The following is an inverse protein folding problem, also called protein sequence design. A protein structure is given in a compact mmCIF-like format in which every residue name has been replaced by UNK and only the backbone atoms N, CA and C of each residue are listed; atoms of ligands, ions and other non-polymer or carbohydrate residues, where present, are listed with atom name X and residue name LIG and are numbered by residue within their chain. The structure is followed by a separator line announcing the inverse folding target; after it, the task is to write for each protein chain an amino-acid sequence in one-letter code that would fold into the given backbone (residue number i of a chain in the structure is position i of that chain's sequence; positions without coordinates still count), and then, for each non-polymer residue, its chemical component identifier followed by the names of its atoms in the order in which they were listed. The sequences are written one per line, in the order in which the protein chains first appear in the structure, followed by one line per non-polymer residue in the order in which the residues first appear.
data_IF_567148826643
#
_entry.id   IF_567148826643
#
_cell.length_a   1.000
_cell.length_b   1.000
_cell.length_c   1.000
_cell.angle_alpha   90.00
_cell.angle_beta   90.00
_cell.angle_gamma   90.00
#
_symmetry.space_group_name_H-M   'P 1'
#
loop_
_entity.id
_entity.type
_entity.pdbx_description
1 polymer ?
#
# COMPACT_ATOMS: atom_id res chain seq x y z
N UNK A 1 19.29 -11.99 5.09
CA UNK A 1 17.73 -12.27 5.84
C UNK A 1 17.11 -12.25 4.58
N UNK A 2 15.34 -12.88 4.81
CA UNK A 2 14.28 -13.08 3.62
C UNK A 2 13.88 -11.66 2.90
N UNK A 3 13.93 -11.20 1.66
CA UNK A 3 13.70 -10.76 1.45
C UNK A 3 11.67 -10.61 0.88
N UNK A 4 11.43 -9.29 1.15
CA UNK A 4 10.18 -8.98 1.03
C UNK A 4 9.85 -8.68 -0.06
N UNK A 5 8.67 -8.32 -0.62
CA UNK A 5 8.05 -7.24 -1.59
C UNK A 5 6.59 -6.88 -1.61
N UNK A 6 6.47 -5.70 -1.70
CA UNK A 6 5.13 -4.79 -1.31
C UNK A 6 4.84 -4.14 -2.84
N UNK A 7 3.77 -4.59 -3.64
CA UNK A 7 3.47 -3.85 -4.73
C UNK A 7 2.00 -2.95 -3.94
N UNK A 8 2.49 -1.87 -4.62
CA UNK A 8 1.28 -0.64 -4.74
C UNK A 8 0.96 0.18 -5.64
N UNK A 9 -0.26 -0.50 -6.05
CA UNK A 9 -0.93 -0.11 -7.30
C UNK A 9 -0.84 1.62 -6.84
N UNK A 10 -1.02 2.56 -8.01
CA UNK A 10 -1.26 3.68 -7.69
C UNK A 10 -2.77 4.56 -7.32
N UNK A 11 -3.59 3.38 -6.63
CA UNK A 11 -5.07 3.69 -6.29
C UNK A 11 -4.67 3.26 -4.41
N UNK A 12 -3.69 2.74 -4.07
CA UNK A 12 -3.81 2.66 -2.66
C UNK A 12 -3.77 4.43 -1.52
N UNK A 13 -4.19 4.51 -0.71
CA UNK A 13 -4.08 5.27 0.40
C UNK A 13 -2.45 5.64 0.74
N UNK A 14 -1.65 4.49 0.79
CA UNK A 14 -0.09 4.55 1.11
C UNK A 14 0.43 5.63 0.18
N UNK A 15 0.07 5.84 -0.98
CA UNK A 15 0.70 7.15 -1.85
C UNK A 15 -0.09 8.42 -1.67
N UNK A 16 0.68 9.07 -1.79
CA UNK A 16 -0.08 10.64 -1.44
C UNK A 16 -0.30 11.59 -2.60
N UNK A 17 -0.86 12.06 -3.05
CA UNK A 17 -1.22 12.70 -4.48
C UNK A 17 -1.60 14.32 -4.16
N UNK A 18 -0.55 15.44 -4.62
CA UNK A 18 -1.07 16.27 -4.36
C UNK A 18 -2.57 16.61 -5.09
N UNK A 19 -3.29 18.09 -5.58
CA UNK A 19 -4.22 18.57 -6.11
C UNK A 19 -4.16 18.33 -7.41
N UNK A 20 -2.30 18.37 -7.99
CA UNK A 20 -2.34 18.70 -9.43
C UNK A 20 -2.74 17.13 -10.31
N UNK A 21 -2.61 15.98 -9.59
CA UNK A 21 -2.50 14.43 -9.27
C UNK A 21 -4.12 14.27 -9.95
N UNK A 22 -4.43 13.59 -11.09
CA UNK A 22 -5.96 13.12 -11.08
C UNK A 22 -5.71 11.59 -11.79
N UNK A 23 -6.35 10.48 -11.50
CA UNK A 23 -6.56 9.54 -11.45
C UNK A 23 -7.34 8.98 -12.94
N UNK A 24 -6.32 8.45 -13.72
CA UNK A 24 -6.73 8.52 -15.03
C UNK A 24 -8.39 6.97 -15.57
N UNK A 25 -8.76 6.96 -16.27
CA UNK A 25 -9.94 5.48 -15.98
C UNK A 25 -9.91 5.45 -17.87
N UNK A 26 -10.53 4.53 -18.05
CA UNK A 26 -10.85 3.89 -19.87
C UNK A 26 -12.01 4.69 -20.32
N UNK A 27 -12.59 5.88 -19.49
CA UNK A 27 -13.01 6.36 -20.28
C UNK A 27 -12.42 7.89 -20.67
N UNK A 28 -11.07 8.13 -20.20
CA UNK A 28 -10.39 8.97 -21.04
C UNK A 28 -9.17 8.85 -21.80
N UNK A 29 -8.76 7.14 -21.52
CA UNK A 29 -7.88 6.74 -22.46
C UNK A 29 -8.12 5.38 -22.28
N UNK A 30 -8.15 4.70 -23.57
CA UNK A 30 -8.38 3.73 -23.96
C UNK A 30 -7.43 2.57 -24.18
N UNK A 31 -6.19 3.10 -23.69
CA UNK A 31 -5.38 2.62 -23.42
C UNK A 31 -4.98 1.96 -21.44
N UNK A 32 -6.44 2.27 -20.87
CA UNK A 32 -5.72 1.91 -19.71
C UNK A 32 -5.67 0.41 -18.92
N UNK A 33 -6.27 -0.33 -19.95
CA UNK A 33 -6.27 -1.68 -19.76
C UNK A 33 -4.58 -2.25 -19.65
N UNK A 34 -3.83 -1.30 -20.51
CA UNK A 34 -1.91 -1.70 -20.27
C UNK A 34 -1.40 -1.17 -19.01
N UNK A 35 -1.36 -0.77 -18.34
CA UNK A 35 -1.18 -0.58 -17.00
C UNK A 35 -1.52 -1.50 -16.19
N UNK A 36 -0.94 -1.90 -14.84
CA UNK A 36 -0.92 -2.45 -13.78
C UNK A 36 -2.65 -2.30 -13.33
N UNK A 37 -3.18 -3.65 -12.62
CA UNK A 37 -4.81 -3.42 -12.64
C UNK A 37 -5.67 -2.74 -13.78
N UNK A 38 -5.41 -2.30 -14.73
CA UNK A 38 -5.79 -1.05 -15.67
C UNK A 38 -6.33 0.43 -14.75
N UNK A 39 -5.66 0.56 -13.69
CA UNK A 39 -5.63 1.97 -13.21
C UNK A 39 -3.85 3.02 -13.44
N UNK A 40 -3.72 4.19 -13.27
CA UNK A 40 -2.82 5.01 -13.16
C UNK A 40 -3.33 5.94 -12.93
N UNK A 41 -2.27 6.82 -12.45
CA UNK A 41 -2.74 8.81 -12.27
C UNK A 41 -1.66 9.10 -12.18
N UNK A 42 -2.25 10.30 -12.92
CA UNK A 42 -1.38 11.14 -13.97
C UNK A 42 -1.23 12.67 -13.44
N UNK A 43 0.14 13.89 -13.89
CA UNK A 43 -0.05 14.94 -13.72
C UNK A 43 0.65 15.58 -14.85
N UNK A 44 -0.10 16.91 -15.23
CA UNK A 44 0.80 17.70 -16.22
C UNK A 44 0.91 18.86 -15.84
N UNK A 45 0.80 18.88 -14.36
CA UNK A 45 1.22 20.12 -14.28
C UNK A 45 2.46 20.59 -13.26
N UNK A 46 2.99 21.25 -14.03
CA UNK A 46 4.83 21.46 -12.96
C UNK A 46 4.61 21.75 -11.94
N UNK A 47 5.99 21.15 -11.10
CA UNK A 47 5.72 20.77 -9.79
C UNK A 47 4.63 19.99 -8.99
N UNK A 48 3.87 19.60 -9.48
CA UNK A 48 2.96 18.50 -9.44
C UNK A 48 3.58 17.21 -8.51
N UNK A 49 3.49 17.15 -7.70
CA UNK A 49 4.30 15.91 -6.39
C UNK A 49 3.00 14.97 -5.99
N UNK A 50 4.02 13.72 -6.29
CA UNK A 50 3.63 12.42 -5.66
C UNK A 50 4.06 11.90 -4.46
N UNK A 51 4.22 11.45 -3.25
CA UNK A 51 5.38 11.08 -2.52
C UNK A 51 4.70 9.79 -1.54
N UNK A 52 5.81 9.04 -1.24
CA UNK A 52 5.39 7.68 -0.45
C UNK A 52 6.29 7.43 0.64
N UNK A 53 5.81 7.57 2.11
CA UNK A 53 6.83 6.89 3.40
C UNK A 53 6.86 5.41 3.20
N UNK A 54 7.92 4.71 3.01
CA UNK A 54 8.16 3.22 2.92
C UNK A 54 9.63 2.93 3.81
N UNK A 55 9.13 1.52 4.29
CA UNK A 55 10.08 0.99 4.76
C UNK A 55 10.54 -0.55 3.50
N UNK A 56 12.51 -0.24 4.15
CA UNK A 56 12.65 -1.15 2.73
C UNK A 56 14.16 -0.87 2.09
N UNK A 57 14.82 -1.92 1.64
CA UNK A 57 15.73 -1.66 0.85
C UNK A 57 16.23 -1.19 -0.24
N UNK A 58 14.91 -1.23 -1.17
CA UNK A 58 14.48 -0.28 -2.28
C UNK A 58 13.27 -0.22 -2.68
N UNK A 59 13.70 0.69 -4.01
CA UNK A 59 12.02 1.29 -4.41
C UNK A 59 12.25 1.68 -5.70
N UNK A 60 11.05 0.73 -6.49
CA UNK A 60 11.10 1.08 -8.27
C UNK A 60 9.86 1.67 -8.35
N UNK A 61 9.75 2.67 -9.51
CA UNK A 61 8.59 3.34 -10.13
C UNK A 61 8.54 3.03 -11.19
N UNK A 62 7.09 2.40 -11.36
CA UNK A 62 6.65 1.96 -12.78
C UNK A 62 5.72 3.06 -13.42
N UNK A 63 5.38 2.85 -14.53
CA UNK A 63 4.33 3.79 -15.69
C UNK A 63 4.64 3.55 -16.67
N UNK A 64 3.69 4.51 -17.25
CA UNK A 64 4.31 4.78 -19.06
C UNK A 64 5.30 5.55 -19.56
N UNK A 65 5.56 5.56 -21.08
CA UNK A 65 6.11 6.32 -21.50
C UNK A 65 5.70 6.39 -22.99
N UNK A 66 5.45 7.76 -23.05
CA UNK A 66 4.70 8.32 -24.18
C UNK A 66 4.69 9.98 -24.79
N UNK A 67 4.34 9.57 -26.25
CA UNK A 67 4.77 10.63 -26.95
C UNK A 67 4.09 12.03 -26.20
N UNK A 68 3.02 12.17 -25.02
CA UNK A 68 2.87 13.40 -24.60
C UNK A 68 2.86 13.39 -23.26
N UNK A 69 4.67 12.20 -22.69
CA UNK A 69 5.02 12.71 -21.24
C UNK A 69 6.52 13.06 -21.39
N UNK A 70 6.61 13.94 -20.39
CA UNK A 70 7.68 15.33 -19.95
C UNK A 70 8.62 14.96 -19.35
N UNK A 71 9.47 15.26 -18.89
CA UNK A 71 10.21 15.59 -17.61
C UNK A 71 10.15 15.55 -17.09
N UNK A 72 10.80 14.66 -15.27
CA UNK A 72 10.32 14.50 -14.12
C UNK A 72 11.32 14.87 -13.20
N UNK A 73 11.48 14.84 -11.66
CA UNK A 73 12.88 14.30 -10.86
C UNK A 73 11.92 13.24 -10.00
N UNK A 74 12.84 12.44 -9.76
CA UNK A 74 12.67 11.44 -8.65
C UNK A 74 13.87 11.94 -7.15
N UNK A 75 12.93 12.29 -6.07
CA UNK A 75 13.69 12.26 -4.57
C UNK A 75 13.40 10.93 -3.65
N UNK A 76 14.61 10.16 -3.35
CA UNK A 76 14.97 9.09 -2.19
C UNK A 76 15.40 9.84 -0.97
N UNK A 77 15.41 10.09 0.03
CA UNK A 77 15.81 11.04 1.07
C UNK A 77 16.25 12.26 0.99
N UNK A 78 17.20 12.52 0.88
CA UNK A 78 18.30 13.71 0.54
C UNK A 78 18.88 13.63 -0.72
N UNK A 79 18.43 12.46 -1.32
CA UNK A 79 19.09 12.28 -2.61
C UNK A 79 18.07 12.52 -3.78
N UNK A 80 18.23 13.10 -4.73
CA UNK A 80 17.45 13.68 -5.96
C UNK A 80 18.03 13.18 -6.72
N UNK A 81 17.09 12.81 -7.90
CA UNK A 81 17.85 12.28 -9.32
C UNK A 81 17.27 13.18 -10.16
N UNK A 82 17.37 13.44 -11.08
CA UNK A 82 17.19 14.66 -12.41
C UNK A 82 17.12 13.88 -14.00
N UNK A 83 17.20 14.77 -14.63
CA UNK A 83 16.90 14.08 -16.06
C UNK A 83 16.61 12.95 -17.01
N UNK A 84 15.79 12.75 -15.60
CA UNK A 84 14.36 11.39 -15.57
C UNK A 84 13.26 12.19 -16.79
N UNK A 85 12.57 11.19 -17.49
CA UNK A 85 11.96 11.58 -19.03
C UNK A 85 10.72 10.37 -19.27
N UNK A 86 9.50 10.87 -19.08
CA UNK A 86 8.70 9.53 -19.46
C UNK A 86 8.08 9.38 -21.04
N UNK A 87 9.23 10.36 -21.91
CA UNK A 87 9.28 10.19 -23.32
C UNK A 87 9.33 9.44 -24.14
N UNK A 88 8.47 9.03 -25.06
CA UNK A 88 8.79 7.93 -25.81
C UNK A 88 8.17 8.04 -26.88
N UNK A 89 8.64 7.88 -28.28
CA UNK A 89 7.90 8.22 -29.97
C UNK A 89 7.31 6.66 -29.74
N UNK A 90 7.17 5.64 -29.27
CA UNK A 90 6.28 4.51 -29.41
C UNK A 90 6.04 4.72 -27.46
N UNK A 91 4.35 4.18 -27.32
CA UNK A 91 4.00 4.43 -26.16
C UNK A 91 4.27 2.66 -25.32
N UNK A 92 4.88 2.62 -24.47
CA UNK A 92 5.04 1.42 -23.98
C UNK A 92 4.60 1.74 -22.44
N UNK A 93 4.20 0.68 -21.67
CA UNK A 93 2.97 0.71 -20.50
C UNK A 93 4.44 -0.11 -19.67
N UNK A 94 3.99 -0.28 -18.36
CA UNK A 94 4.60 -1.12 -17.26
C UNK A 94 6.36 -0.46 -17.42
N UNK A 95 6.66 0.73 -17.57
CA UNK A 95 8.12 0.94 -17.31
C UNK A 95 8.68 1.34 -16.72
N UNK A 96 10.04 0.78 -16.29
CA UNK A 96 11.06 1.44 -15.12
C UNK A 96 10.84 2.74 -15.67
N UNK A 97 10.18 2.97 -14.63
CA UNK A 97 10.69 4.98 -14.32
C UNK A 97 12.14 5.30 -13.70
N UNK A 98 12.09 4.79 -12.64
CA UNK A 98 12.76 4.83 -11.89
C UNK A 98 13.43 3.52 -10.76
N UNK A 99 14.87 3.60 -10.12
CA UNK A 99 14.92 2.34 -8.95
C UNK A 99 16.17 3.10 -8.18
N UNK A 100 15.73 2.83 -6.87
CA UNK A 100 17.34 2.86 -5.81
C UNK A 100 17.07 1.56 -5.39
N UNK A 101 18.23 0.77 -5.49
CA UNK A 101 18.44 -0.05 -4.07
C UNK A 101 19.59 -0.18 -3.25
N UNK A 102 19.23 -0.78 -2.27
CA UNK A 102 21.12 -1.06 -1.17
C UNK A 102 20.64 -0.14 -0.12
N UNK A 103 19.38 0.46 0.02
CA UNK A 103 18.83 1.49 1.08
C UNK A 103 19.50 0.40 2.21
N UNK A 104 19.51 0.98 3.45
CA UNK A 104 19.70 0.40 4.91
C UNK A 104 17.82 -0.20 5.05
N UNK A 105 18.21 -0.87 5.78
CA UNK A 105 16.30 -1.56 5.81
C UNK A 105 16.11 -0.33 7.12
N UNK A 106 15.42 0.27 6.41
CA UNK A 106 14.38 1.22 7.76
C UNK A 106 13.57 2.01 6.96
N UNK A 107 13.11 3.12 7.51
CA UNK A 107 11.90 3.81 6.78
C UNK A 107 12.94 5.30 5.29
N UNK A 108 12.32 5.30 4.70
CA UNK A 108 12.67 6.11 3.65
C UNK A 108 10.94 7.18 3.01
N UNK A 109 11.66 8.22 2.63
CA UNK A 109 10.92 9.00 1.72
C UNK A 109 11.23 9.18 0.35
N UNK A 110 10.33 9.01 -0.57
CA UNK A 110 10.21 8.75 -2.06
C UNK A 110 9.11 10.18 -2.14
N UNK A 111 9.56 10.96 -3.01
CA UNK A 111 8.36 11.54 -4.33
C UNK A 111 8.94 11.38 -5.65
N UNK A 112 8.39 11.58 -6.72
CA UNK A 112 8.17 12.06 -8.04
C UNK A 112 7.49 13.05 -8.20
N UNK A 113 8.18 14.07 -8.74
CA UNK A 113 7.80 15.39 -9.24
C UNK A 113 7.74 15.86 -10.84
N UNK A 114 6.76 16.08 -11.18
CA UNK A 114 6.57 16.86 -12.94
C UNK A 114 7.58 18.28 -12.94
N UNK A 115 8.20 17.68 -13.85
CA UNK A 115 9.19 19.20 -13.79
C UNK A 115 9.38 19.76 -15.51
N UNK A 116 8.40 19.27 -16.31
CA UNK A 116 8.12 19.74 -17.71
C UNK A 116 7.08 20.82 -17.33
N UNK A 117 7.79 21.69 -18.28
CA UNK A 117 7.02 23.27 -18.25
C UNK A 117 6.35 23.69 -19.41
N UNK A 118 5.85 22.52 -20.15
CA UNK A 118 4.73 22.74 -21.74
C UNK A 118 3.58 21.86 -21.30
N UNK A 119 3.25 21.10 -20.74
CA UNK A 119 1.98 20.50 -19.71
C UNK A 119 1.83 19.22 -20.56
N UNK A 120 3.60 18.68 -20.55
CA UNK A 120 3.13 16.78 -21.20
C UNK A 120 2.93 16.43 -19.48
N UNK A 121 2.75 14.97 -19.23
CA UNK A 121 2.32 14.49 -18.17
C UNK A 121 3.56 13.39 -17.64
N UNK A 122 3.44 13.26 -16.29
CA UNK A 122 4.14 12.05 -15.84
C UNK A 122 2.92 11.07 -15.36
N UNK A 123 3.45 10.17 -15.08
CA UNK A 123 1.97 9.14 -14.48
C UNK A 123 3.32 7.86 -13.79
N UNK A 124 2.41 7.42 -12.63
CA UNK A 124 2.09 6.76 -11.75
C UNK A 124 1.10 5.31 -11.69
N UNK A 125 1.89 4.30 -12.14
CA UNK A 125 1.19 3.06 -12.41
C UNK A 125 1.30 2.07 -11.22
N UNK A 126 2.73 1.82 -10.76
CA UNK A 126 2.80 0.85 -9.68
C UNK A 126 4.04 1.57 -9.13
N UNK A 127 3.97 1.18 -7.56
CA UNK A 127 5.09 1.48 -6.86
C UNK A 127 5.81 -0.05 -6.20
N UNK A 128 6.86 -0.41 -6.59
CA UNK A 128 7.65 -1.79 -5.90
C UNK A 128 8.24 -1.51 -4.52
N UNK A 129 8.12 -1.72 -3.79
CA UNK A 129 9.09 -1.78 -2.51
C UNK A 129 10.07 -3.05 -2.25
N UNK A 130 10.79 -3.25 -1.72
CA UNK A 130 11.50 -4.15 -1.10
C UNK A 130 11.62 -3.89 0.07
N UNK A 131 11.62 -5.08 1.01
CA UNK A 131 12.29 -4.80 2.61
C UNK A 131 13.01 -6.36 3.08
N UNK A 132 13.73 -6.49 3.73
CA UNK A 132 14.36 -7.54 4.37
C UNK A 132 13.61 -7.64 5.73
N UNK A 133 13.23 -8.60 5.96
CA UNK A 133 12.98 -9.46 7.25
C UNK A 133 13.33 -10.64 7.86
N UNK A 134 13.44 -10.22 9.14
CA UNK A 134 14.42 -11.70 9.49
C UNK A 134 15.43 -12.17 8.99
N UNK A 135 15.83 -13.03 10.24
CA UNK A 135 17.34 -13.68 10.14
C UNK A 135 17.38 -14.26 8.92
N UNK A 136 18.67 -14.76 8.14
CA UNK A 136 19.07 -15.76 6.86
C UNK A 136 18.56 -17.10 6.85
N UNK A 137 18.13 -17.63 7.92
CA UNK A 137 17.50 -19.12 8.38
C UNK A 137 16.60 -18.77 8.92
N UNK A 138 15.71 -18.23 8.10
CA UNK A 138 13.89 -17.93 8.20
C UNK A 138 12.88 -17.76 7.02
N UNK A 139 12.21 -18.05 6.85
CA UNK A 139 11.01 -18.05 6.03
C UNK A 139 9.80 -17.25 6.35
N UNK A 140 9.32 -16.35 5.22
CA UNK A 140 7.96 -16.28 5.52
C UNK A 140 6.98 -16.66 5.17
N UNK A 141 5.91 -17.31 6.14
CA UNK A 141 5.09 -18.00 6.34
C UNK A 141 3.80 -16.94 6.19
N UNK A 142 2.92 -16.43 4.78
CA UNK A 142 1.52 -16.00 5.35
C UNK A 142 0.06 -16.46 5.65
N UNK A 143 -0.36 -16.14 6.43
CA UNK A 143 -1.53 -16.27 7.22
C UNK A 143 -2.90 -14.89 7.25
N UNK A 144 -4.03 -15.36 6.44
CA UNK A 144 -5.38 -14.16 6.64
C UNK A 144 -5.71 -14.68 7.85
N UNK A 145 -5.95 -13.02 8.37
CA UNK A 145 -7.31 -13.12 9.51
C UNK A 145 -7.90 -12.45 9.12
N UNK A 146 -9.27 -12.78 8.94
CA UNK A 146 -10.05 -12.54 8.52
C UNK A 146 -11.61 -11.61 9.25
N UNK A 147 -12.12 -10.36 9.23
CA UNK A 147 -12.66 -9.39 9.78
C UNK A 147 -13.62 -10.14 10.69
N UNK A 148 -14.44 -11.04 10.64
CA UNK A 148 -15.01 -11.73 11.58
C UNK A 148 -14.18 -12.43 12.67
N UNK A 149 -12.67 -12.75 12.30
CA UNK A 149 -11.98 -13.30 13.81
C UNK A 149 -11.83 -12.63 14.85
N UNK A 150 -12.08 -13.17 16.65
CA UNK A 150 -12.07 -12.78 18.05
C UNK A 150 -10.78 -11.89 17.84
N UNK A 151 -9.52 -11.75 16.76
CA UNK A 151 -8.20 -10.62 16.87
C UNK A 151 -9.00 -9.50 15.92
N UNK A 152 -9.88 -9.24 15.77
CA UNK A 152 -10.56 -8.05 15.43
C UNK A 152 -11.69 -7.73 16.49
N UNK A 153 -11.52 -6.40 17.02
CA UNK A 153 -12.83 -5.92 17.95
C UNK A 153 -13.25 -4.59 17.14
N UNK A 154 -14.31 -4.58 16.74
CA UNK A 154 -15.09 -3.20 16.69
C UNK A 154 -15.44 -2.68 17.60
N UNK A 155 -15.48 -1.24 18.12
CA UNK A 155 -16.11 0.02 19.19
C UNK A 155 -16.51 1.01 18.63
N UNK A 156 -17.29 1.39 18.88
CA UNK A 156 -18.50 0.74 19.63
C UNK A 156 -19.46 -0.19 18.71
N UNK A 157 -19.36 -1.42 19.01
CA UNK A 157 -20.29 -2.64 18.34
C UNK A 157 -21.15 -2.28 17.00
N UNK A 158 -22.03 -1.51 17.94
CA UNK A 158 -23.38 -1.03 16.97
C UNK A 158 -23.03 0.15 15.98
N UNK A 159 -21.83 0.43 15.60
CA UNK A 159 -21.19 1.60 14.76
C UNK A 159 -21.44 0.68 13.78
N UNK A 160 -20.44 -0.46 13.78
CA UNK A 160 -20.26 -1.07 12.54
C UNK A 160 -21.17 -2.09 11.79
N UNK A 161 -21.38 -2.04 10.75
CA UNK A 161 -22.49 -3.19 10.00
C UNK A 161 -21.47 -3.78 9.56
N UNK A 162 -21.83 -5.79 9.20
CA UNK A 162 -21.22 -6.35 8.47
C UNK A 162 -22.02 -6.69 7.15
N UNK A 163 -22.69 -5.57 6.60
CA UNK A 163 -22.48 -6.22 4.96
C UNK A 163 -22.86 -4.37 4.40
N UNK A 164 -21.17 -4.76 4.42
CA UNK A 164 -20.74 -3.32 3.35
C UNK A 164 -21.10 -3.80 1.94
N UNK A 165 -21.22 -2.01 1.17
CA UNK A 165 -21.15 -2.04 -0.01
C UNK A 165 -20.21 -2.81 -0.99
N UNK A 166 -20.85 -4.23 -2.07
CA UNK A 166 -20.26 -5.07 -2.73
C UNK A 166 -19.37 -6.38 -1.35
N UNK A 167 -20.03 -6.47 -0.46
CA UNK A 167 -19.15 -7.33 0.35
C UNK A 167 -19.24 -8.66 -0.27
N UNK A 168 -19.85 -9.36 -1.24
CA UNK A 168 -19.83 -10.23 -2.26
C UNK A 168 -18.18 -10.64 -3.11
N UNK A 169 -17.38 -9.38 -3.46
CA UNK A 169 -16.23 -9.14 -3.75
C UNK A 169 -15.38 -9.00 -2.34
N UNK A 170 -15.03 -8.97 -1.13
CA UNK A 170 -14.66 -9.49 -0.31
C UNK A 170 -13.96 -10.68 -0.33
N UNK A 171 -12.71 -10.96 0.61
CA UNK A 171 -12.37 -11.74 0.45
C UNK A 171 -13.09 -12.85 1.52
N UNK A 172 -13.77 -13.85 1.32
CA UNK A 172 -14.49 -14.70 2.06
C UNK A 172 -15.81 -14.36 2.21
N UNK A 173 -16.32 -13.19 1.37
CA UNK A 173 -17.76 -12.54 1.32
C UNK A 173 -17.85 -11.97 2.75
N UNK A 174 -16.96 -11.76 3.22
CA UNK A 174 -17.07 -10.75 4.85
C UNK A 174 -16.60 -9.63 4.85
N UNK A 175 -17.23 -8.95 5.75
CA UNK A 175 -16.30 -7.18 6.03
C UNK A 175 -17.15 -6.38 6.82
N UNK A 176 -16.41 -5.95 7.64
CA UNK A 176 -17.21 -4.43 8.48
C UNK A 176 -16.92 -3.36 8.10
N UNK A 177 -18.07 -2.36 8.02
CA UNK A 177 -17.84 -1.22 7.50
C UNK A 177 -18.74 0.19 8.47
N UNK A 178 -17.98 0.98 9.35
CA UNK A 178 -18.42 2.08 9.33
C UNK A 178 -18.53 3.33 8.97
N UNK A 179 -19.81 4.12 9.13
CA UNK A 179 -19.70 6.16 8.85
C UNK A 179 -19.69 6.62 10.17
N UNK A 180 -20.06 6.19 11.30
CA UNK A 180 -19.09 6.66 12.54
C UNK A 180 -18.13 7.16 13.28
N UNK A 181 -18.40 8.88 13.16
CA UNK A 181 -16.78 9.25 13.46
C UNK A 181 -16.21 8.64 14.86
N UNK A 182 -15.28 8.32 14.85
CA UNK A 182 -14.26 8.24 15.97
C UNK A 182 -14.32 6.64 16.11
N UNK A 183 -15.69 6.11 15.60
CA UNK A 183 -15.72 4.63 14.91
C UNK A 183 -14.11 3.76 15.24
N UNK A 184 -13.96 2.65 15.74
CA UNK A 184 -12.33 2.26 15.97
C UNK A 184 -12.59 0.67 15.30
N UNK A 185 -11.40 -0.05 14.73
CA UNK A 185 -11.58 -1.05 14.44
C UNK A 185 -9.92 -1.74 15.18
N UNK A 186 -9.59 -2.25 15.84
CA UNK A 186 -8.89 -3.00 16.24
C UNK A 186 -7.95 -4.52 15.77
N UNK A 187 -6.75 -4.97 15.68
CA UNK A 187 -6.53 -5.70 14.97
C UNK A 187 -5.27 -6.35 16.18
N UNK A 188 -5.45 -7.74 17.15
CA UNK A 188 -4.59 -7.64 17.89
C UNK A 188 -3.69 -8.53 17.12
N UNK A 189 -2.35 -8.84 17.15
CA UNK A 189 -1.11 -9.99 16.28
C UNK A 189 -0.14 -10.15 17.56
N UNK A 190 0.59 -11.48 17.31
CA UNK A 190 1.48 -11.49 17.70
C UNK A 190 2.71 -12.40 17.38
N UNK A 191 4.13 -11.92 17.57
CA UNK A 191 5.24 -12.50 16.63
C UNK A 191 5.87 -13.20 17.58
N UNK A 192 6.20 -14.36 17.02
CA UNK A 192 7.46 -14.85 18.09
C UNK A 192 8.62 -14.69 17.61
N UNK A 193 9.09 -14.46 17.01
CA UNK A 193 10.66 -14.18 16.25
C UNK A 193 10.49 -12.44 15.47
N UNK A 194 12.05 -12.11 15.31
CA UNK A 194 12.23 -11.25 15.02
C UNK A 194 11.71 -10.46 13.48
N UNK A 195 10.92 -9.84 12.87
CA UNK A 195 10.14 -9.62 11.39
C UNK A 195 8.99 -9.81 10.91
N UNK A 196 7.94 -9.40 11.07
CA UNK A 196 6.71 -9.84 10.77
C UNK A 196 5.92 -8.52 10.12
N UNK A 197 5.13 -8.81 8.86
CA UNK A 197 4.44 -7.90 8.30
C UNK A 197 2.96 -7.95 8.40
N UNK A 198 2.54 -6.67 8.58
CA UNK A 198 1.44 -6.94 8.43
C UNK A 198 0.32 -6.03 7.55
N UNK A 199 -0.38 -6.37 6.26
CA UNK A 199 -1.26 -5.58 5.84
C UNK A 199 -2.55 -5.96 5.58
N UNK A 200 -3.22 -4.30 5.95
CA UNK A 200 -4.85 -4.76 6.29
C UNK A 200 -5.22 -4.05 4.81
N UNK A 201 -6.20 -4.96 4.28
CA UNK A 201 -7.04 -4.62 3.08
C UNK A 201 -8.63 -4.08 3.56
N UNK A 202 -9.42 -3.44 2.37
CA UNK A 202 -10.56 -3.00 2.94
C UNK A 202 -10.81 -2.67 1.02
N UNK A 203 -11.97 -1.29 1.26
CA UNK A 203 -11.95 -0.87 0.30
C UNK A 203 -11.90 0.79 0.13
N UNK A 204 -11.31 1.28 -0.89
CA UNK A 204 -11.67 2.36 -1.46
C UNK A 204 -12.82 2.86 -2.60
N UNK A 205 -13.30 4.39 -2.38
CA UNK A 205 -14.03 4.70 -3.29
C UNK A 205 -14.98 5.98 -3.27
N UNK A 206 -15.60 6.43 -3.65
CA UNK A 206 -16.09 7.38 -3.73
C UNK A 206 -17.24 8.12 -2.77
N UNK A 207 -17.57 6.57 -2.02
CA UNK A 207 -18.35 6.72 -0.37
C UNK A 207 -17.53 6.59 0.43
N UNK A 208 -16.14 6.35 0.45
CA UNK A 208 -15.27 6.36 1.26
C UNK A 208 -14.53 7.18 2.18
N UNK A 209 -14.08 7.45 3.27
CA UNK A 209 -13.41 8.51 3.86
C UNK A 209 -11.63 8.13 4.33
N UNK A 210 -11.92 9.46 5.00
CA UNK A 210 -10.37 9.61 6.13
C UNK A 210 -10.09 8.54 6.93
N UNK A 211 -9.08 8.20 7.20
CA UNK A 211 -8.94 6.97 8.66
C UNK A 211 -7.62 7.25 9.55
N UNK A 212 -7.78 7.22 10.55
CA UNK A 212 -6.18 7.16 10.63
C UNK A 212 -5.66 6.08 11.58
N UNK A 213 -4.66 5.41 11.36
CA UNK A 213 -3.91 4.23 11.94
C UNK A 213 -2.91 4.43 12.65
N UNK A 214 -2.87 4.03 13.79
CA UNK A 214 -1.84 3.99 15.20
C UNK A 214 -1.46 2.56 15.80
N UNK A 215 -0.01 2.27 15.68
CA UNK A 215 0.53 0.94 15.04
C UNK A 215 1.18 1.07 16.41
N UNK A 216 0.40 -0.11 17.69
CA UNK A 216 1.02 -0.13 18.96
C UNK A 216 0.87 1.27 19.17
N UNK A 217 2.08 2.01 20.07
CA UNK A 217 1.95 3.07 20.95
C UNK A 217 2.69 4.20 20.16
N UNK A 218 3.09 4.31 18.86
CA UNK A 218 3.16 5.09 17.95
C UNK A 218 2.32 5.81 17.60
N UNK A 219 2.43 7.64 16.94
CA UNK A 219 1.74 8.79 16.69
C UNK A 219 1.09 7.79 15.80
N UNK A 220 -0.73 8.37 15.50
CA UNK A 220 -1.43 7.92 14.53
C UNK A 220 -0.88 8.78 13.24
N UNK A 221 -1.52 7.97 12.16
CA UNK A 221 -1.16 8.60 10.91
C UNK A 221 -1.93 8.41 9.70
N UNK A 222 -2.45 9.52 9.50
CA UNK A 222 -4.09 9.97 8.88
C UNK A 222 -3.75 9.06 7.24
N UNK A 223 -5.09 8.93 6.80
CA UNK A 223 -4.80 8.55 5.55
C UNK A 223 -6.43 8.40 5.26
N UNK A 224 -6.65 8.29 3.95
CA UNK A 224 -7.73 8.62 2.84
C UNK A 224 -7.50 7.76 1.65
N UNK A 225 -9.07 6.85 2.37
CA UNK A 225 -9.50 5.92 1.11
C UNK A 225 -10.23 6.69 0.25
N UNK A 226 -10.64 7.54 -0.23
CA UNK A 226 -11.87 8.65 -1.12
C UNK A 226 -11.14 8.43 -1.95
N UNK A 227 -11.74 7.84 -3.14
CA UNK A 227 -10.67 7.73 -4.55
C UNK A 227 -12.06 7.71 -5.44
N UNK A 228 -12.49 8.20 -6.78
CA UNK A 228 -13.24 8.70 -7.70
C UNK A 228 -14.12 7.21 -8.09
N UNK A 229 -12.92 6.49 -8.22
CA UNK A 229 -13.33 4.64 -8.63
C UNK A 229 -13.24 4.19 -7.44
N UNK A 230 -14.12 2.71 -7.53
CA UNK A 230 -14.27 2.03 -6.30
C UNK A 230 -13.50 0.70 -7.10
N UNK A 231 -12.48 0.33 -5.73
CA UNK A 231 -11.92 -0.85 -5.79
C UNK A 231 -11.87 -1.82 -4.34
N UNK A 232 -12.32 -3.18 -4.31
CA UNK A 232 -12.48 -3.82 -2.58
C UNK A 232 -10.80 -4.82 -2.72
N UNK A 233 -10.98 -5.39 -1.84
CA UNK A 233 -9.19 -5.82 -1.14
C UNK A 233 -8.24 -4.86 -1.59
N UNK A 234 -8.19 -3.70 -1.32
CA UNK A 234 -7.02 -2.86 -1.46
C UNK A 234 -6.12 -2.51 -0.54
N UNK A 235 -4.82 -2.32 -0.23
CA UNK A 235 -4.50 -2.29 0.80
C UNK A 235 -4.21 -1.03 1.14
N UNK A 236 -5.10 -0.47 2.70
CA UNK A 236 -5.30 0.18 3.39
C UNK A 236 -4.02 0.90 4.64
N UNK A 237 -3.40 -0.48 4.58
CA UNK A 237 -1.84 0.42 5.63
C UNK A 237 -1.39 -0.85 5.53
N UNK A 238 0.09 -0.98 5.72
CA UNK A 238 1.14 -2.16 5.54
C UNK A 238 2.02 -1.10 6.41
N UNK A 239 2.93 -2.30 7.25
CA UNK A 239 3.99 -2.51 7.90
C UNK A 239 4.72 -3.69 8.51
N UNK A 240 6.24 -3.47 7.91
CA UNK A 240 7.06 -4.28 8.27
C UNK A 240 8.64 -4.01 9.51
N UNK A 241 8.95 -5.41 9.87
CA UNK A 241 9.71 -4.99 10.37
C UNK A 241 9.65 -4.81 12.14
N UNK A 242 8.47 -5.33 12.24
CA UNK A 242 7.83 -4.99 13.22
C UNK A 242 8.06 -5.35 15.18
N UNK A 243 8.87 -6.72 14.50
CA UNK A 243 9.72 -7.18 15.78
C UNK A 243 9.02 -8.30 16.50
N UNK A 244 9.60 -9.26 17.48
CA UNK A 244 8.82 -9.66 18.57
C UNK A 244 7.48 -9.48 19.60
N UNK A 245 6.58 -9.87 19.62
CA UNK A 245 5.80 -9.50 20.76
C UNK A 245 4.48 -9.29 20.71
N UNK A 246 3.33 -8.84 21.25
CA UNK A 246 1.85 -8.64 20.60
C UNK A 246 1.82 -6.99 19.92
N UNK A 247 1.15 -7.31 19.25
CA UNK A 247 0.53 -5.84 18.49
C UNK A 247 -0.50 -5.46 18.48
N UNK A 248 -0.65 -4.45 18.25
CA UNK A 248 -2.11 -3.87 17.92
C UNK A 248 -1.94 -2.57 16.83
N UNK A 249 -3.03 -3.19 15.61
CA UNK A 249 -3.32 -2.14 14.73
C UNK A 249 -4.87 -1.36 15.12
N UNK A 250 -4.81 -0.07 15.08
CA UNK A 250 -5.94 0.60 16.04
C UNK A 250 -5.80 1.47 14.51
N UNK A 251 -7.34 1.41 13.80
CA UNK A 251 -8.28 2.20 13.10
C UNK A 251 -8.95 2.64 13.34
N UNK A 252 -9.07 4.12 13.36
CA UNK A 252 -9.80 5.18 13.97
C UNK A 252 -10.50 5.97 12.48
N UNK A 253 -11.93 5.54 12.07
CA UNK A 253 -12.76 6.23 10.81
C UNK A 253 -12.94 7.90 11.38
N UNK A 254 -12.76 8.52 10.72
CA UNK A 254 -12.79 10.12 10.59
C UNK A 254 -13.17 10.42 9.18
N UNK A 255 -14.65 10.33 9.26
CA UNK A 255 -15.39 10.36 8.07
C UNK A 255 -15.62 12.10 7.89
N UNK A 256 -15.53 12.97 6.76
CA UNK A 256 -15.85 13.98 6.54
C UNK A 256 -17.37 13.97 6.04
N UNK A 257 -17.96 13.45 5.98
CA UNK A 257 -19.82 13.73 5.91
C UNK A 257 -20.32 12.30 6.35
N UNK A 258 -21.63 12.39 6.72
CA UNK A 258 -22.11 11.42 7.23
C UNK A 258 -22.06 9.81 6.10
N UNK A 259 -21.89 9.88 4.88
CA UNK A 259 -22.19 8.57 4.53
C UNK A 259 -20.56 8.40 4.00
N UNK A 260 -19.32 8.86 4.39
CA UNK A 260 -18.62 8.07 4.40
C UNK A 260 -18.24 7.15 5.14
N UNK A 261 -17.56 6.54 4.15
CA UNK A 261 -17.16 4.66 5.00
C UNK A 261 -15.68 4.36 5.18
N UNK A 262 -15.12 3.54 6.64
CA UNK A 262 -14.65 2.50 6.61
C UNK A 262 -14.73 1.49 6.78
N UNK A 263 -14.09 0.70 5.27
CA UNK A 263 -14.41 -0.69 4.82
C UNK A 263 -13.49 -1.62 5.40
N UNK A 264 -13.50 -2.83 6.28
CA UNK A 264 -12.57 -3.40 6.64
C UNK A 264 -12.77 -4.83 6.21
N UNK A 265 -11.66 -5.62 5.02
CA UNK A 265 -11.97 -6.80 4.65
C UNK A 265 -11.37 -8.08 5.34
N UNK A 266 -9.93 -7.74 5.42
CA UNK A 266 -9.09 -9.09 5.91
C UNK A 266 -7.87 -8.22 6.56
N UNK A 267 -6.83 -9.02 6.87
CA UNK A 267 -5.39 -8.73 7.20
C UNK A 267 -4.74 -9.72 6.85
N UNK A 268 -3.87 -9.56 5.93
CA UNK A 268 -2.55 -10.74 6.07
C UNK A 268 -1.39 -10.88 6.61
N UNK A 269 -0.97 -11.22 7.49
CA UNK A 269 0.33 -11.47 8.66
C UNK A 269 1.07 -12.52 7.82
N UNK A 270 2.61 -11.61 7.59
CA UNK A 270 3.39 -13.15 7.51
C UNK A 270 4.40 -13.09 8.77
N UNK A 271 4.24 -14.29 8.93
CA UNK A 271 5.38 -14.63 10.17
C UNK A 271 6.15 -15.43 9.82
N UNK A 272 7.64 -15.49 10.95
CA UNK A 272 9.03 -16.30 10.29
C UNK A 272 9.01 -17.46 10.72
N UNK A 273 8.97 -18.63 9.76
CA UNK A 273 9.36 -19.95 10.37
C UNK A 273 10.79 -20.53 10.14
N UNK A 274 11.08 -21.39 10.80
CA UNK A 274 12.72 -21.79 10.98
C UNK A 274 12.62 -22.95 10.52
N UNK A 275 13.35 -23.09 9.53
CA UNK A 275 13.82 -24.35 8.48
C UNK A 275 13.85 -25.96 9.73
N UNK A 276 12.44 -26.91 9.57
CA UNK A 276 13.31 -28.06 10.58
C UNK A 276 14.92 -28.88 9.77
N UNK A 277 15.98 -28.31 10.64
CA UNK A 277 17.01 -29.54 10.25
C UNK A 277 16.90 -30.47 10.40
N UNK A 278 15.79 -31.47 9.97
CA UNK A 278 16.13 -33.23 9.84
C UNK A 278 17.61 -33.13 10.07
N UNK A 279 17.56 -33.54 11.17
CA UNK A 279 19.20 -34.03 12.20
C UNK A 279 18.91 -35.59 11.80
N UNK A 280 19.46 -36.25 10.56
CA UNK A 280 19.87 -37.24 10.47
C UNK A 280 20.37 -38.41 11.31
N UNK A 281 19.78 -38.68 12.73
CA UNK A 281 20.98 -39.28 13.60
C UNK A 281 21.22 -40.98 12.66
N UNK A 282 22.13 -40.70 12.15
CA UNK A 282 22.95 -42.13 11.75
C UNK A 282 23.24 -43.52 12.74
N UNK A 283 22.76 -43.80 13.20
CA UNK A 283 22.47 -44.66 14.33
C UNK A 283 23.83 -45.94 13.02
N UNK A 284 25.40 -45.60 13.40
CA UNK A 284 26.10 -46.86 12.70
C UNK A 284 25.91 -48.15 14.04
N UNK A 285 25.48 -48.83 13.73
CA UNK A 285 25.47 -50.84 14.61
C UNK A 285 27.04 -51.09 13.75
#
# INVERSE_FOLDING_TARGET
MPSYTTLLDDQVPLITFDNNWQAGSSQDDDLASLYYAGTFTTCNVTGGRATLTFNGTGVWIYGAKRVNHGTYTVQVDDSTYSNLSGYSGTEVFQQLLFNQSGLMQGTHKLSITNTDTTGHYVDLDLIVVQSEVGDSDQQLVSSIIQDTEPAFSYQPSQAWSTDPPYVQLYNNGTGHSSATSSATATLKFTFISKGDVISLYGTIGSDTGQYSVQLDSQPAMNFSSNKAMRYTQMMLFHADNLGPGEHQLKLTNLPQSATQLLNIDYAEVMTLARYASFIFCRFWY
#
